data_IF_906878368423
#
_entry.id   IF_906878368423
#
_cell.length_a   1.000
_cell.length_b   1.000
_cell.length_c   1.000
_cell.angle_alpha   90.00
_cell.angle_beta   90.00
_cell.angle_gamma   90.00
#
_symmetry.space_group_name_H-M   'P 1'
#
loop_
_entity.id
_entity.type
_entity.pdbx_description
1 polymer ?
#
# COMPACT_ATOMS: atom_id res chain seq x y z
N UNK A 1 42.42 4.65 -9.54
CA UNK A 1 41.25 3.48 -10.00
C UNK A 1 40.41 3.60 -8.99
N UNK A 2 40.89 2.34 -7.63
CA UNK A 2 40.23 2.18 -6.67
C UNK A 2 39.08 2.80 -5.68
N UNK A 3 39.85 4.05 -5.88
CA UNK A 3 39.35 4.97 -4.88
C UNK A 3 37.72 5.61 -5.15
N UNK A 4 37.44 5.72 -6.88
CA UNK A 4 36.63 6.16 -7.84
C UNK A 4 35.41 5.04 -7.55
N UNK A 5 36.08 4.06 -7.46
CA UNK A 5 34.94 2.27 -7.47
C UNK A 5 34.62 2.69 -6.04
N UNK A 6 35.33 3.26 -4.88
CA UNK A 6 34.68 3.16 -3.85
C UNK A 6 33.49 4.15 -3.43
N UNK A 7 34.22 5.62 -3.74
CA UNK A 7 32.69 6.71 -4.20
C UNK A 7 31.14 6.26 -4.66
N UNK A 8 31.65 5.71 -6.09
CA UNK A 8 30.29 5.39 -6.71
C UNK A 8 29.57 4.57 -6.22
N UNK A 9 30.40 3.33 -5.37
CA UNK A 9 29.44 2.19 -4.51
C UNK A 9 28.79 2.50 -3.51
N UNK A 10 29.06 4.16 -3.12
CA UNK A 10 28.73 4.47 -2.42
C UNK A 10 27.16 5.88 -2.25
N UNK A 11 27.77 6.38 -3.35
CA UNK A 11 26.33 6.41 -4.30
C UNK A 11 25.19 6.07 -4.34
N UNK A 12 25.04 4.58 -4.70
CA UNK A 12 24.40 3.98 -5.00
C UNK A 12 23.73 3.16 -3.40
N UNK A 13 24.27 3.63 -2.44
CA UNK A 13 23.79 3.09 -1.08
C UNK A 13 22.52 4.01 -0.49
N UNK A 14 22.42 5.38 -1.15
CA UNK A 14 21.47 6.60 -1.00
C UNK A 14 19.95 5.74 -1.37
N UNK A 15 19.72 4.55 -0.67
CA UNK A 15 18.76 4.20 -0.91
C UNK A 15 18.09 3.60 0.41
N UNK A 16 17.98 4.14 1.62
CA UNK A 16 17.80 4.14 2.86
C UNK A 16 15.76 4.75 2.20
N UNK A 17 15.29 3.98 1.99
CA UNK A 17 13.77 4.62 1.86
C UNK A 17 13.05 3.19 1.60
N UNK A 18 11.86 3.23 2.04
CA UNK A 18 10.54 2.13 1.45
C UNK A 18 10.75 2.00 -0.15
N UNK A 19 11.04 3.31 -1.15
CA UNK A 19 11.17 3.13 -2.31
C UNK A 19 12.06 4.11 -2.81
N UNK A 20 12.59 4.50 -3.84
CA UNK A 20 13.57 5.72 -5.03
C UNK A 20 12.70 7.19 -4.79
N UNK A 21 13.56 8.10 -4.14
CA UNK A 21 12.62 9.23 -4.48
C UNK A 21 12.03 9.78 -5.24
N UNK A 22 12.70 8.94 -6.80
CA UNK A 22 11.90 9.21 -7.72
C UNK A 22 10.34 8.52 -7.90
N UNK A 23 10.58 7.32 -7.27
CA UNK A 23 9.28 6.33 -7.44
C UNK A 23 8.42 6.93 -6.51
N UNK A 24 8.72 7.33 -5.42
CA UNK A 24 7.78 8.45 -3.90
C UNK A 24 7.18 9.24 -4.92
N UNK A 25 7.54 10.14 -5.03
CA UNK A 25 7.05 11.43 -6.00
C UNK A 25 6.13 10.86 -7.03
N UNK A 26 6.22 9.76 -8.23
CA UNK A 26 5.52 9.54 -8.94
C UNK A 26 3.97 8.72 -8.04
N UNK A 27 4.73 7.56 -7.08
CA UNK A 27 3.30 7.03 -6.43
C UNK A 27 2.27 8.22 -5.94
N UNK A 28 3.00 9.10 -5.37
CA UNK A 28 2.34 10.16 -4.51
C UNK A 28 1.22 10.71 -5.41
N UNK A 29 2.15 11.43 -6.63
CA UNK A 29 1.27 12.37 -7.62
C UNK A 29 -0.03 11.40 -8.75
N UNK A 30 0.46 10.04 -8.88
CA UNK A 30 -0.60 9.17 -9.12
C UNK A 30 -1.85 9.24 -8.30
N UNK A 31 -1.07 8.93 -7.14
CA UNK A 31 -2.22 8.59 -6.30
C UNK A 31 -2.84 9.60 -5.79
N UNK A 32 -2.52 11.33 -5.61
CA UNK A 32 -3.37 12.04 -5.35
C UNK A 32 -4.56 12.54 -6.75
N UNK A 33 -4.04 12.68 -8.18
CA UNK A 33 -5.36 12.01 -9.17
C UNK A 33 -6.04 11.23 -9.41
N UNK A 34 -6.21 10.00 -8.64
CA UNK A 34 -6.39 8.83 -8.41
C UNK A 34 -7.69 8.70 -7.06
N UNK A 35 -7.59 9.13 -5.85
CA UNK A 35 -7.81 9.00 -4.62
C UNK A 35 -9.49 9.94 -4.75
N UNK A 36 -9.64 10.74 -5.47
CA UNK A 36 -10.81 11.56 -5.77
C UNK A 36 -11.56 12.01 -4.42
N UNK A 37 -12.11 12.96 -4.27
CA UNK A 37 -13.11 13.33 -3.23
C UNK A 37 -13.73 12.21 -2.17
N UNK A 38 -14.62 13.10 -1.56
CA UNK A 38 -15.07 12.03 0.28
C UNK A 38 -16.13 10.62 -0.84
N UNK A 39 -16.90 11.25 -1.52
CA UNK A 39 -17.91 9.67 -2.19
C UNK A 39 -17.12 8.74 -2.86
N UNK A 40 -16.19 9.52 -3.62
CA UNK A 40 -15.27 8.12 -4.36
C UNK A 40 -14.54 7.67 -3.82
N UNK A 41 -13.97 8.28 -2.61
CA UNK A 41 -12.97 6.96 -1.74
C UNK A 41 -14.03 5.82 -0.99
N UNK A 42 -15.20 6.06 -1.00
CA UNK A 42 -16.10 4.79 0.27
C UNK A 42 -15.88 3.75 -0.58
N UNK A 43 -16.34 4.39 -2.37
CA UNK A 43 -16.49 3.39 -3.03
C UNK A 43 -15.28 2.89 -3.55
N UNK A 44 -14.12 3.04 -3.71
CA UNK A 44 -12.07 2.50 -4.10
C UNK A 44 -12.43 1.94 -2.98
N UNK A 45 -12.16 2.17 -1.32
CA UNK A 45 -12.49 1.36 -0.34
C UNK A 45 -12.96 0.25 -0.49
N UNK A 46 -14.39 0.21 -0.81
CA UNK A 46 -14.84 -1.05 -0.93
C UNK A 46 -14.22 -2.17 -2.03
N UNK A 47 -14.33 -1.50 -3.22
CA UNK A 47 -13.81 -1.82 -4.74
C UNK A 47 -12.48 -3.05 -4.81
N UNK A 48 -11.19 -1.95 -3.58
CA UNK A 48 -10.16 -2.52 -3.48
C UNK A 48 -10.43 -4.20 -2.80
N UNK A 49 -11.59 -3.98 -1.49
CA UNK A 49 -12.03 -5.20 -0.66
C UNK A 49 -12.51 -6.24 -1.91
N UNK A 50 -13.35 -5.52 -2.95
CA UNK A 50 -13.70 -6.87 -3.22
C UNK A 50 -12.55 -7.44 -4.10
N UNK A 51 -11.73 -6.13 -5.15
CA UNK A 51 -10.25 -6.93 -5.85
C UNK A 51 -9.66 -8.05 -4.61
N UNK A 52 -9.34 -7.64 -3.52
CA UNK A 52 -8.48 -8.38 -2.79
C UNK A 52 -9.07 -10.41 -2.73
N UNK A 53 -10.28 -10.00 -2.69
CA UNK A 53 -10.97 -11.31 -2.36
C UNK A 53 -11.59 -11.85 -3.93
N UNK A 54 -11.19 -11.27 -4.67
CA UNK A 54 -11.34 -12.30 -6.01
C UNK A 54 -9.85 -12.75 -6.17
N UNK A 55 -8.42 -12.04 -5.57
CA UNK A 55 -7.33 -12.72 -5.48
C UNK A 55 -7.08 -13.56 -4.84
N UNK A 56 -7.60 -13.67 -3.69
CA UNK A 56 -7.20 -14.15 -2.39
C UNK A 56 -9.04 -14.41 -1.91
N UNK A 57 -9.91 -15.54 -2.21
CA UNK A 57 -10.58 -15.54 -1.69
C UNK A 57 -10.55 -15.96 -0.08
N UNK A 58 -9.73 -16.92 0.32
CA UNK A 58 -9.60 -17.36 1.38
C UNK A 58 -9.26 -16.14 2.66
N UNK A 59 -8.75 -14.98 1.90
CA UNK A 59 -8.54 -13.66 3.25
C UNK A 59 -9.79 -13.40 3.81
N UNK A 60 -10.97 -13.69 3.02
CA UNK A 60 -12.85 -13.15 3.65
C UNK A 60 -12.90 -13.67 5.16
N UNK A 61 -12.55 -15.05 5.50
CA UNK A 61 -12.11 -15.26 6.94
C UNK A 61 -11.73 -14.42 8.17
N UNK A 62 -10.63 -13.92 7.39
CA UNK A 62 -10.10 -12.83 8.46
C UNK A 62 -10.77 -11.86 8.98
N UNK A 63 -11.78 -11.11 8.47
CA UNK A 63 -12.67 -9.99 8.22
C UNK A 63 -13.76 -10.83 8.96
N UNK A 64 -13.90 -11.97 9.61
CA UNK A 64 -15.71 -12.22 9.74
C UNK A 64 -15.91 -11.42 11.16
N UNK A 65 -14.92 -10.83 11.96
CA UNK A 65 -15.25 -9.71 12.92
C UNK A 65 -16.32 -8.15 12.66
N UNK A 66 -15.79 -8.25 11.35
CA UNK A 66 -16.07 -7.09 10.43
C UNK A 66 -17.46 -6.85 9.57
N UNK A 67 -18.05 -7.85 9.80
CA UNK A 67 -19.31 -7.97 8.89
C UNK A 67 -19.09 -8.14 7.40
N UNK A 68 -18.18 -8.90 6.88
CA UNK A 68 -17.94 -9.39 5.67
C UNK A 68 -18.57 -9.98 5.02
N UNK A 69 -19.86 -10.67 5.52
CA UNK A 69 -20.44 -11.71 5.23
C UNK A 69 -21.27 -11.01 4.49
N UNK A 70 -21.71 -9.41 5.10
CA UNK A 70 -22.46 -8.70 3.77
C UNK A 70 -21.33 -7.79 3.64
N UNK A 71 -20.70 -7.11 2.63
CA UNK A 71 -19.61 -6.72 2.35
C UNK A 71 -20.39 -4.93 2.65
N UNK A 72 -21.73 -4.89 2.11
CA UNK A 72 -21.83 -3.44 2.05
C UNK A 72 -22.47 -3.35 3.73
N UNK A 73 -22.40 -3.93 4.81
CA UNK A 73 -22.74 -3.59 6.34
C UNK A 73 -22.05 -2.51 6.34
N UNK A 74 -22.86 -1.88 7.54
CA UNK A 74 -22.05 -0.56 7.61
C UNK A 74 -20.55 -0.70 8.66
N UNK A 75 -20.44 -1.73 9.16
CA UNK A 75 -19.58 -2.14 9.93
C UNK A 75 -18.01 -2.39 8.72
N UNK A 76 -18.47 -3.06 7.85
CA UNK A 76 -17.18 -3.56 7.08
C UNK A 76 -17.08 -2.34 6.36
N UNK A 77 -17.78 -1.62 5.56
CA UNK A 77 -17.74 -0.34 4.74
C UNK A 77 -16.78 0.70 5.44
N UNK A 78 -17.12 0.72 7.02
CA UNK A 78 -16.11 1.62 7.92
C UNK A 78 -14.49 0.75 8.23
N UNK A 79 -14.58 -0.17 7.91
CA UNK A 79 -13.16 -1.15 8.06
C UNK A 79 -12.55 -0.64 6.91
N UNK A 80 -13.20 -1.22 5.35
CA UNK A 80 -12.70 -0.71 4.07
C UNK A 80 -11.94 0.96 4.30
N UNK A 81 -12.92 2.19 4.65
CA UNK A 81 -12.24 3.44 5.09
C UNK A 81 -11.48 3.45 5.74
N UNK A 82 -11.04 2.59 6.83
CA UNK A 82 -10.06 2.63 7.75
C UNK A 82 -8.78 2.36 7.08
N UNK A 83 -8.90 1.34 6.50
CA UNK A 83 -7.67 0.62 5.58
C UNK A 83 -7.43 1.21 4.67
N UNK A 84 -8.50 1.96 3.28
CA UNK A 84 -8.19 2.99 2.89
C UNK A 84 -6.77 4.32 3.16
N UNK A 85 -7.87 4.92 4.56
CA UNK A 85 -7.33 5.73 5.01
C UNK A 85 -5.82 5.41 5.31
N UNK A 86 -5.57 4.14 5.74
CA UNK A 86 -4.12 3.97 6.39
C UNK A 86 -3.16 3.77 5.11
N UNK A 87 -3.63 3.31 3.92
CA UNK A 87 -2.88 3.37 2.79
C UNK A 87 -2.50 4.96 2.44
N UNK A 88 -3.78 5.75 1.93
CA UNK A 88 -3.51 6.94 1.99
C UNK A 88 -2.35 8.23 2.79
N UNK A 89 -2.26 7.60 3.93
CA UNK A 89 -1.64 8.14 5.13
C UNK A 89 -0.10 7.79 4.37
N UNK A 90 0.01 6.45 4.50
CA UNK A 90 1.28 5.78 4.22
C UNK A 90 1.92 6.23 3.17
N UNK A 91 1.11 6.50 1.96
CA UNK A 91 1.62 6.99 0.34
C UNK A 91 2.13 8.16 0.79
N UNK A 92 0.94 9.75 1.39
CA UNK A 92 1.34 10.54 1.33
C UNK A 92 2.61 11.24 2.45
N UNK A 93 3.40 10.40 3.29
CA UNK A 93 4.06 10.25 3.93
C UNK A 93 5.86 9.44 3.38
N UNK A 94 5.65 9.25 1.97
CA UNK A 94 6.90 8.48 1.04
C UNK A 94 8.12 9.19 1.05
N UNK A 95 7.77 10.83 1.41
CA UNK A 95 8.77 11.36 0.91
C UNK A 95 9.18 12.67 2.24
N UNK A 96 8.75 11.63 3.65
CA UNK A 96 9.16 11.88 4.95
C UNK A 96 9.17 10.80 6.05
N UNK A 97 10.57 10.40 5.69
CA UNK A 97 11.53 8.78 6.07
C UNK A 97 11.17 8.90 7.57
N UNK A 98 11.49 9.70 8.22
CA UNK A 98 11.11 9.29 9.82
C UNK A 98 9.37 9.21 9.80
N UNK A 99 8.58 10.14 9.59
CA UNK A 99 7.13 10.17 9.86
C UNK A 99 6.69 8.57 9.05
N UNK A 100 7.18 8.49 8.16
CA UNK A 100 6.55 6.73 7.43
C UNK A 100 7.04 5.70 8.22
N UNK A 101 8.55 6.06 8.77
CA UNK A 101 9.08 4.52 9.69
C UNK A 101 8.36 4.49 10.86
N UNK A 102 7.86 5.42 11.75
CA UNK A 102 7.43 5.61 13.30
C UNK A 102 5.91 5.08 12.73
N UNK A 103 5.35 5.43 11.70
CA UNK A 103 4.07 5.20 11.29
C UNK A 103 4.07 3.72 10.95
N UNK A 104 4.84 3.21 10.25
CA UNK A 104 5.07 1.30 9.72
C UNK A 104 5.21 1.05 10.94
N UNK A 105 6.27 1.41 11.79
CA UNK A 105 6.39 0.41 12.67
C UNK A 105 5.01 0.32 14.28
N UNK A 106 4.13 1.21 14.29
CA UNK A 106 2.82 1.47 14.29
C UNK A 106 1.81 0.32 13.84
N UNK A 107 1.80 0.12 12.53
CA UNK A 107 1.27 -1.14 11.64
C UNK A 107 2.03 -2.04 11.73
N UNK A 108 3.05 -2.49 11.89
CA UNK A 108 3.43 -3.65 12.42
C UNK A 108 2.85 -4.23 13.64
N UNK A 109 2.84 -3.38 14.80
CA UNK A 109 2.74 -3.77 15.49
C UNK A 109 1.02 -4.11 15.95
N UNK A 110 0.19 -3.69 14.85
CA UNK A 110 -0.96 -4.05 14.57
C UNK A 110 -1.15 -5.30 13.63
N UNK A 111 -0.27 -5.57 13.18
CA UNK A 111 -0.28 -6.86 12.41
C UNK A 111 0.31 -8.18 12.76
N UNK A 112 1.08 -7.85 13.41
CA UNK A 112 2.24 -8.73 14.07
C UNK A 112 1.60 -9.75 14.44
N UNK A 113 0.38 -9.94 15.64
CA UNK A 113 -0.39 -11.25 15.71
C UNK A 113 -1.76 -11.53 15.05
N UNK A 114 -1.36 -11.29 14.13
CA UNK A 114 -3.04 -11.12 12.82
C UNK A 114 -2.44 -12.38 12.36
N UNK A 115 -1.87 -13.37 12.11
CA UNK A 115 -1.51 -14.14 10.92
C UNK A 115 -1.65 -14.02 9.64
N UNK A 116 -1.40 -12.77 9.27
CA UNK A 116 -1.23 -12.24 7.77
C UNK A 116 -0.19 -12.90 7.31
N UNK A 117 -0.24 -13.82 6.12
CA UNK A 117 1.12 -13.99 5.71
C UNK A 117 1.54 -13.35 4.08
N UNK A 118 2.57 -12.93 3.68
CA UNK A 118 3.56 -12.71 2.88
C UNK A 118 2.48 -12.61 1.74
N UNK A 119 1.69 -14.00 1.34
CA UNK A 119 1.02 -14.18 0.17
C UNK A 119 -0.54 -13.27 0.50
N UNK A 120 -0.50 -12.88 1.79
CA UNK A 120 -1.95 -12.21 1.80
C UNK A 120 -1.87 -10.86 1.09
N UNK A 121 -0.49 -10.13 1.68
CA UNK A 121 0.11 -9.05 1.33
C UNK A 121 0.53 -8.86 0.30
N UNK A 122 0.74 -10.03 -0.83
CA UNK A 122 0.79 -10.08 -2.13
C UNK A 122 -0.38 -9.43 -2.36
N UNK A 123 -1.54 -10.49 -2.35
CA UNK A 123 -2.90 -10.28 -2.96
C UNK A 123 -3.55 -8.89 -2.80
N UNK A 124 -3.29 -8.20 -1.42
CA UNK A 124 -3.07 -6.57 -1.25
C UNK A 124 -2.72 -5.45 -2.66
N UNK A 125 -1.51 -6.20 -2.32
CA UNK A 125 -0.65 -5.11 -3.25
C UNK A 125 -1.20 -5.31 -4.97
N UNK A 126 -1.73 -6.80 -5.40
CA UNK A 126 -2.16 -6.66 -6.52
C UNK A 126 -3.52 -6.20 -6.46
N UNK A 127 -4.49 -6.13 -5.45
CA UNK A 127 -5.37 -5.72 -5.37
C UNK A 127 -5.66 -3.99 -5.65
N UNK A 128 -4.46 -3.50 -4.69
CA UNK A 128 -4.02 -2.08 -5.00
C UNK A 128 -3.98 -1.47 -6.61
N UNK A 129 -2.95 -2.60 -7.35
CA UNK A 129 -2.54 -1.93 -8.55
C UNK A 129 -3.61 -1.81 -9.68
N UNK A 130 -3.95 -3.24 -9.06
CA UNK A 130 -5.50 -3.43 -10.27
C UNK A 130 -6.60 -2.22 -10.09
N UNK A 131 -7.18 -1.37 -9.17
CA UNK A 131 -7.72 -0.59 -8.90
C UNK A 131 -7.37 0.89 -9.03
N UNK A 132 -5.89 1.09 -9.34
CA UNK A 132 -5.28 2.23 -9.65
C UNK A 132 -4.53 2.73 -11.18
N UNK A 133 -4.16 1.11 -11.51
CA UNK A 133 -3.94 1.01 -13.22
C UNK A 133 -4.72 0.84 -13.91
N UNK A 134 -6.08 1.46 -13.66
CA UNK A 134 -7.08 1.23 -14.92
C UNK A 134 -7.24 1.59 -16.32
N UNK A 135 -7.66 0.92 -17.81
CA UNK A 135 -7.34 0.94 -18.67
C UNK A 135 -7.39 3.15 -19.19
N UNK A 136 -6.38 3.28 -19.84
CA UNK A 136 -6.16 4.97 -20.11
C UNK A 136 -5.72 5.60 -19.76
N UNK A 137 -4.63 5.27 -18.97
CA UNK A 137 -4.21 5.99 -17.44
C UNK A 137 -2.76 5.76 -17.84
N UNK A 138 -1.80 6.67 -17.42
CA UNK A 138 -0.16 6.94 -17.17
C UNK A 138 -0.46 6.55 -15.58
N UNK A 139 0.16 5.38 -15.42
CA UNK A 139 0.38 4.61 -14.77
C UNK A 139 1.48 3.81 -14.91
N UNK A 140 2.65 4.05 -13.48
CA UNK A 140 3.66 3.56 -13.52
C UNK A 140 3.25 1.82 -12.82
N UNK A 141 3.53 0.92 -12.89
CA UNK A 141 3.47 -0.24 -12.11
C UNK A 141 4.11 -0.69 -11.51
N UNK A 142 5.50 -0.85 -11.82
CA UNK A 142 6.70 -0.53 -11.50
C UNK A 142 7.31 0.26 -9.82
N UNK A 143 7.31 1.47 -10.00
CA UNK A 143 7.41 1.98 -9.06
C UNK A 143 6.16 2.14 -8.28
N UNK A 144 4.70 1.49 -8.28
CA UNK A 144 3.44 1.06 -7.22
C UNK A 144 4.12 -0.18 -6.22
N UNK A 145 4.73 -1.01 -7.57
CA UNK A 145 5.05 -2.08 -6.89
C UNK A 145 6.05 -1.96 -6.04
N UNK A 146 6.97 -1.40 -6.25
CA UNK A 146 8.49 -1.25 -5.51
C UNK A 146 7.97 -0.11 -4.40
N UNK A 147 6.97 1.06 -4.32
CA UNK A 147 7.08 1.11 -3.07
C UNK A 147 5.96 0.51 -1.93
N UNK A 148 4.28 -0.16 -2.59
CA UNK A 148 3.83 -1.28 -1.85
C UNK A 148 4.53 -2.43 -1.11
N UNK A 149 5.31 -2.68 -2.10
CA UNK A 149 6.19 -3.43 -1.32
C UNK A 149 7.24 -3.70 -0.33
N UNK A 150 7.52 -2.26 -0.30
CA UNK A 150 8.95 -1.35 0.65
C UNK A 150 7.77 -1.02 2.04
N UNK A 151 6.61 -0.83 1.54
CA UNK A 151 5.49 -0.46 2.82
C UNK A 151 5.26 -1.93 3.70
N UNK A 152 5.34 -3.09 2.68
CA UNK A 152 4.56 -4.38 3.49
C UNK A 152 5.88 -4.79 4.13
N UNK A 153 6.77 -4.78 3.73
CA UNK A 153 8.11 -4.96 4.31
C UNK A 153 8.59 -4.65 5.64
N UNK A 154 7.72 -3.82 5.96
CA UNK A 154 8.30 -2.73 7.08
C UNK A 154 7.07 -3.18 8.25
N UNK A 155 5.79 -3.90 7.50
CA UNK A 155 4.81 -3.98 8.27
C UNK A 155 4.97 -5.82 8.58
N UNK A 156 4.95 -6.52 8.00
CA UNK A 156 5.31 -8.05 8.06
C UNK A 156 6.28 -8.98 9.07
#
# INVERSE_FOLDING_TARGET
>A
MMKVLVVLACMVAYAYGVCSPLASILVRQQWADRIGQSGQRTEFALQLFRSLFNHDPSARAMFSSVGVADMNSPEFRAHCLRVANGLDRTIAQLDSHDALIADLAHLHGQHASRGVTAGNYESMILAVLGNIGAPGVCFDAGAWRTCLQGIVDQIQ
#
